data_IF_484931738390
#
_entry.id   IF_484931738390
#
_cell.length_a   1.000
_cell.length_b   1.000
_cell.length_c   1.000
_cell.angle_alpha   90.00
_cell.angle_beta   90.00
_cell.angle_gamma   90.00
#
_symmetry.space_group_name_H-M   'P 1'
#
loop_
_entity.id
_entity.type
_entity.pdbx_description
1 polymer ?
#
# COMPACT_ATOMS: atom_id res chain seq x y z
N UNK A 1 -0.70 -17.47 21.50
CA UNK A 1 -1.48 -15.96 21.07
C UNK A 1 -1.65 -14.85 21.84
N UNK A 2 -0.48 -13.56 21.29
CA UNK A 2 -0.01 -12.56 21.69
C UNK A 2 -1.35 -11.92 21.31
N UNK A 3 -2.10 -10.91 22.74
CA UNK A 3 -3.48 -10.43 22.63
C UNK A 3 -3.15 -9.02 22.00
N UNK A 4 -4.02 -8.98 20.75
CA UNK A 4 -3.81 -7.63 20.16
C UNK A 4 -3.93 -6.51 21.01
N UNK A 5 -2.50 -6.17 20.91
CA UNK A 5 -1.63 -5.04 21.76
C UNK A 5 -2.05 -3.22 20.97
N UNK A 6 -2.98 -3.79 20.30
CA UNK A 6 -3.43 -2.35 19.79
C UNK A 6 -4.79 -1.86 19.78
N UNK A 7 -5.50 -0.92 20.75
CA UNK A 7 -6.88 -0.15 20.47
C UNK A 7 -7.51 0.24 19.46
N UNK A 8 -8.01 -0.57 18.24
CA UNK A 8 -8.58 0.71 17.75
C UNK A 8 -10.25 1.13 18.19
N UNK A 9 -10.81 0.88 18.62
CA UNK A 9 -12.25 1.15 19.37
C UNK A 9 -12.58 2.79 19.41
N UNK A 10 -11.31 3.72 19.74
CA UNK A 10 -11.44 4.77 19.07
C UNK A 10 -11.37 5.46 18.18
N UNK A 11 -11.00 4.71 16.63
CA UNK A 11 -10.53 5.42 15.71
C UNK A 11 -11.88 4.88 14.91
N UNK A 12 -12.26 5.90 13.77
CA UNK A 12 -12.80 5.49 12.58
C UNK A 12 -11.92 5.07 11.41
N UNK A 13 -12.71 4.01 10.76
CA UNK A 13 -12.10 3.76 9.41
C UNK A 13 -12.85 4.02 8.23
N UNK A 14 -12.81 4.67 7.46
CA UNK A 14 -13.80 4.49 6.10
C UNK A 14 -13.52 3.35 4.68
N UNK A 15 -13.94 2.98 4.69
CA UNK A 15 -13.79 2.35 3.19
C UNK A 15 -14.58 2.35 1.83
N UNK A 16 -13.69 2.61 0.87
CA UNK A 16 -14.52 3.01 -0.53
C UNK A 16 -14.36 1.51 -1.43
N UNK A 17 -15.37 0.89 -2.30
CA UNK A 17 -15.02 -0.03 -3.12
C UNK A 17 -16.58 0.21 -4.23
N UNK A 18 -16.60 0.13 -4.90
CA UNK A 18 -17.81 0.03 -5.86
C UNK A 18 -18.26 -1.73 -6.10
N UNK A 19 -17.65 -2.84 -5.55
CA UNK A 19 -18.32 -4.15 -5.28
C UNK A 19 -19.00 -4.03 -3.75
N UNK A 20 -20.41 -4.17 -3.57
CA UNK A 20 -21.05 -4.44 -2.05
C UNK A 20 -20.60 -5.43 -1.34
N UNK A 21 -20.07 -6.66 -2.10
CA UNK A 21 -19.19 -7.75 -1.24
C UNK A 21 -18.09 -7.59 -0.95
N UNK A 22 -17.30 -7.21 -1.29
CA UNK A 22 -16.07 -6.28 -0.60
C UNK A 22 -16.12 -5.26 0.00
N UNK A 23 -17.31 -4.09 0.04
CA UNK A 23 -17.71 -3.74 1.33
C UNK A 23 -17.63 -3.98 2.99
N UNK A 24 -18.56 -4.98 2.39
CA UNK A 24 -18.74 -5.69 3.47
C UNK A 24 -18.32 -6.76 3.96
N UNK A 25 -17.19 -7.43 3.71
CA UNK A 25 -16.06 -8.48 3.90
C UNK A 25 -15.06 -7.39 4.48
N UNK A 26 -14.37 -5.77 4.10
CA UNK A 26 -13.78 -5.16 4.66
C UNK A 26 -14.25 -4.73 5.56
N UNK A 27 -15.60 -4.14 5.73
CA UNK A 27 -16.01 -3.53 7.01
C UNK A 27 -16.32 -4.88 8.05
N UNK A 28 -16.40 -5.92 8.18
CA UNK A 28 -16.32 -6.89 8.79
C UNK A 28 -15.18 -7.35 9.82
N UNK A 29 -14.06 -7.43 8.51
CA UNK A 29 -12.85 -7.74 9.27
C UNK A 29 -12.42 -6.60 9.96
N UNK A 30 -12.57 -5.03 9.87
CA UNK A 30 -12.42 -3.56 10.40
C UNK A 30 -13.05 -3.87 11.81
N UNK A 31 -14.44 -4.03 11.81
CA UNK A 31 -14.82 -4.71 13.09
C UNK A 31 -14.40 -5.38 13.88
N UNK A 32 -14.05 -6.61 13.28
CA UNK A 32 -13.43 -7.53 14.09
C UNK A 32 -11.78 -7.47 14.44
N UNK A 33 -11.07 -6.32 13.88
CA UNK A 33 -10.13 -5.85 14.64
C UNK A 33 -10.52 -5.11 15.69
N UNK A 34 -11.63 -4.93 15.78
CA UNK A 34 -12.01 -3.39 16.77
C UNK A 34 -11.96 -2.05 16.59
N UNK A 35 -12.23 -1.49 15.21
CA UNK A 35 -12.73 -0.36 14.94
C UNK A 35 -13.84 0.04 15.94
N UNK A 36 -13.87 1.40 16.12
CA UNK A 36 -14.85 1.51 17.16
C UNK A 36 -15.95 2.30 16.00
N UNK A 37 -15.78 2.34 14.80
CA UNK A 37 -16.64 2.92 13.59
C UNK A 37 -16.08 2.65 12.45
N UNK A 38 -16.81 2.29 11.50
CA UNK A 38 -16.44 2.10 10.23
C UNK A 38 -17.79 2.69 9.27
N UNK A 39 -17.04 3.02 8.17
CA UNK A 39 -18.08 3.95 7.82
C UNK A 39 -17.89 3.43 5.64
N UNK A 40 -18.35 3.33 5.35
CA UNK A 40 -18.51 2.68 3.75
C UNK A 40 -18.96 3.73 2.72
N UNK A 41 -18.62 3.62 1.73
CA UNK A 41 -18.68 4.23 0.71
C UNK A 41 -18.62 3.48 -0.81
N UNK A 42 -19.68 3.63 -2.04
CA UNK A 42 -19.82 2.72 -3.34
C UNK A 42 -19.01 3.39 -4.36
N UNK A 43 -18.64 4.68 -4.03
CA UNK A 43 -17.85 5.51 -5.37
C UNK A 43 -16.92 6.30 -5.16
N UNK A 44 -16.08 6.98 -5.32
CA UNK A 44 -15.09 8.43 -5.03
C UNK A 44 -15.93 9.61 -4.63
N UNK A 45 -17.35 9.75 -5.00
CA UNK A 45 -17.79 10.87 -5.24
C UNK A 45 -18.73 11.21 -3.97
N UNK A 46 -19.36 9.93 -3.46
CA UNK A 46 -19.65 9.72 -2.02
C UNK A 46 -18.76 9.63 -1.41
N UNK A 47 -17.64 8.99 -1.23
CA UNK A 47 -16.70 8.60 -0.21
C UNK A 47 -16.16 10.47 0.08
N UNK A 48 -15.77 11.54 -1.30
CA UNK A 48 -15.53 12.65 -0.90
C UNK A 48 -16.65 13.37 0.07
N UNK A 49 -17.86 13.37 -0.27
CA UNK A 49 -18.98 13.95 0.66
C UNK A 49 -19.08 13.25 1.96
N UNK A 50 -18.57 12.08 2.18
CA UNK A 50 -18.96 11.31 4.17
C UNK A 50 -17.28 11.45 4.47
N UNK A 51 -16.56 11.98 3.58
CA UNK A 51 -14.96 12.34 3.88
C UNK A 51 -15.04 14.03 4.41
N UNK A 52 -15.94 14.75 4.43
CA UNK A 52 -15.75 16.19 4.88
C UNK A 52 -16.94 16.13 6.15
N UNK A 53 -18.10 15.03 6.05
CA UNK A 53 -18.39 15.55 7.31
C UNK A 53 -17.91 14.60 8.26
N UNK A 54 -17.48 13.35 8.07
CA UNK A 54 -16.86 12.27 9.28
C UNK A 54 -15.76 12.43 9.80
N UNK A 55 -15.05 12.83 8.72
CA UNK A 55 -13.32 13.03 8.98
C UNK A 55 -13.05 11.90 9.52
N UNK A 56 -12.18 10.83 9.22
CA UNK A 56 -12.10 9.51 9.29
C UNK A 56 -10.31 9.69 9.76
N UNK A 57 -10.34 8.22 10.87
CA UNK A 57 -8.90 8.46 11.10
C UNK A 57 -7.98 7.75 10.05
N UNK A 58 -8.24 6.60 9.33
CA UNK A 58 -7.98 5.97 8.20
C UNK A 58 -8.97 6.30 7.16
N UNK A 59 -7.99 5.68 5.96
CA UNK A 59 -8.96 5.90 4.94
C UNK A 59 -8.36 4.44 3.87
N UNK A 60 -9.24 3.81 3.31
CA UNK A 60 -8.72 2.03 2.85
C UNK A 60 -9.80 2.78 1.41
N UNK A 61 -9.10 2.26 0.15
CA UNK A 61 -10.07 2.28 -0.98
C UNK A 61 -9.79 1.19 -2.23
N UNK A 62 -10.54 0.82 -2.73
CA UNK A 62 -10.45 0.32 -3.92
C UNK A 62 -9.55 0.92 -4.99
N UNK A 63 -8.38 0.45 -5.70
CA UNK A 63 -8.05 1.18 -7.03
C UNK A 63 -8.85 1.42 -8.11
N UNK A 64 -9.64 0.76 -8.43
CA UNK A 64 -10.61 -0.05 -9.66
C UNK A 64 -11.62 0.49 -9.25
N UNK A 65 -12.65 1.60 -9.35
CA UNK A 65 -13.54 1.78 -9.39
C UNK A 65 -14.11 2.85 -10.28
N UNK A 66 -16.01 2.77 -10.44
CA UNK A 66 -16.46 3.87 -11.22
C UNK A 66 -17.79 4.14 -10.75
N UNK A 67 -17.48 5.72 -11.45
CA UNK A 67 -17.15 6.54 -11.95
C UNK A 67 -15.55 7.62 -11.71
N UNK A 68 -15.55 7.38 -10.11
CA UNK A 68 -13.63 7.62 -10.30
C UNK A 68 -12.77 6.50 -9.57
N UNK A 69 -12.17 6.83 -10.01
CA UNK A 69 -11.14 5.69 -9.85
C UNK A 69 -10.30 6.20 -8.40
N UNK A 70 -9.65 4.90 -7.56
CA UNK A 70 -9.64 5.11 -5.90
C UNK A 70 -7.87 6.34 -6.59
N UNK A 71 -7.22 5.84 -7.48
CA UNK A 71 -6.32 7.18 -7.53
C UNK A 71 -6.80 8.74 -8.03
N UNK A 72 -7.92 9.14 -8.57
CA UNK A 72 -8.19 10.10 -8.67
C UNK A 72 -8.85 10.20 -7.42
N UNK A 73 -9.49 9.72 -6.57
CA UNK A 73 -10.33 10.35 -5.32
C UNK A 73 -9.00 9.79 -4.53
N UNK A 74 -7.76 9.57 -4.44
CA UNK A 74 -6.83 9.85 -3.74
C UNK A 74 -6.05 10.67 -3.67
N UNK A 75 -5.91 11.50 -5.29
CA UNK A 75 -5.47 12.84 -5.31
C UNK A 75 -6.06 13.61 -4.79
N UNK A 76 -7.63 13.65 -4.76
CA UNK A 76 -8.37 14.78 -4.54
C UNK A 76 -8.99 15.37 -3.04
N UNK A 77 -8.38 13.82 -2.40
CA UNK A 77 -8.04 14.27 -0.97
C UNK A 77 -6.87 14.65 -0.34
N UNK A 78 -5.77 14.95 -1.10
CA UNK A 78 -3.97 15.30 -1.03
C UNK A 78 -4.81 16.48 -1.75
N UNK A 79 -4.97 17.23 -2.55
CA UNK A 79 -5.25 18.29 -3.79
C UNK A 79 -6.18 19.40 -3.37
N UNK A 80 -7.37 19.20 -2.39
CA UNK A 80 -8.19 20.13 -2.19
C UNK A 80 -8.07 20.19 -1.12
N UNK A 81 -8.00 21.70 -1.03
CA UNK A 81 -7.53 22.51 0.64
C UNK A 81 -8.85 22.97 1.70
N UNK A 82 -9.59 22.22 0.96
CA UNK A 82 -10.98 22.33 2.37
C UNK A 82 -11.63 21.15 2.55
N UNK A 83 -10.74 19.81 2.21
CA UNK A 83 -10.55 18.92 2.92
C UNK A 83 -10.62 18.84 4.88
N UNK A 84 -10.90 18.38 5.41
CA UNK A 84 -10.59 18.38 6.59
C UNK A 84 -9.10 17.67 6.95
N UNK A 85 -9.11 16.87 6.82
CA UNK A 85 -7.51 16.04 7.14
C UNK A 85 -6.42 15.74 5.43
N UNK A 86 -5.55 16.40 5.09
CA UNK A 86 -4.67 16.12 3.52
C UNK A 86 -4.54 15.34 4.45
N UNK A 87 -3.46 14.95 5.92
CA UNK A 87 -2.14 14.22 6.07
C UNK A 87 -3.03 12.52 6.53
N UNK A 88 -4.40 12.55 6.26
CA UNK A 88 -5.10 10.93 6.24
C UNK A 88 -3.90 10.28 5.50
N UNK A 89 -3.67 8.85 6.78
CA UNK A 89 -3.10 7.82 6.26
C UNK A 89 -3.61 7.09 5.26
N UNK A 90 -3.44 6.82 3.79
CA UNK A 90 -4.59 5.97 2.79
C UNK A 90 -3.59 4.62 2.17
N UNK A 91 -4.95 3.36 3.12
CA UNK A 91 -4.39 2.21 1.96
C UNK A 91 -4.88 1.90 0.84
N UNK A 92 -4.59 1.34 -0.11
CA UNK A 92 -4.79 1.22 -1.34
C UNK A 92 -5.21 -0.86 -1.79
N UNK A 93 -6.10 -0.68 -2.03
CA UNK A 93 -6.48 -2.45 -2.49
C UNK A 93 -6.25 -2.35 -3.86
N UNK A 94 -5.44 -3.41 -4.48
CA UNK A 94 -5.84 -3.98 -6.05
C UNK A 94 -4.97 -4.98 -6.42
N UNK A 95 -5.83 -5.33 -7.44
CA UNK A 95 -5.63 -6.60 -7.82
C UNK A 95 -4.56 -6.80 -8.67
N UNK A 96 -3.80 -5.45 -8.86
CA UNK A 96 -2.90 -4.83 -10.13
C UNK A 96 -1.81 -5.07 -9.15
N UNK A 97 -0.84 -5.85 -9.49
CA UNK A 97 0.78 -5.67 -8.54
C UNK A 97 1.95 -4.95 -9.42
N UNK A 98 1.31 -4.78 -10.41
CA UNK A 98 2.70 -4.07 -11.95
C UNK A 98 2.95 -3.44 -11.16
N UNK A 99 3.82 -2.97 -11.03
CA UNK A 99 5.08 -1.75 -10.69
C UNK A 99 5.00 -0.06 -10.88
N UNK A 100 3.72 -0.25 -12.33
CA UNK A 100 3.73 0.91 -12.67
C UNK A 100 2.06 1.58 -12.06
N UNK A 101 1.38 0.62 -11.36
CA UNK A 101 0.03 0.46 -10.94
C UNK A 101 0.81 0.92 -8.57
N UNK A 102 2.17 0.39 -8.72
CA UNK A 102 2.34 0.79 -7.25
C UNK A 102 3.26 2.11 -7.25
N UNK A 103 3.99 2.55 -8.10
CA UNK A 103 4.31 4.06 -8.25
C UNK A 103 3.31 5.13 -8.59
N UNK A 104 2.39 4.67 -9.57
CA UNK A 104 1.13 5.42 -9.67
C UNK A 104 0.53 5.74 -8.46
N UNK A 105 0.14 5.08 -7.46
CA UNK A 105 -0.41 5.03 -6.16
C UNK A 105 0.29 6.07 -5.22
N UNK A 106 1.50 5.73 -5.45
CA UNK A 106 3.11 6.55 -4.74
C UNK A 106 2.61 8.00 -5.07
N UNK A 107 2.61 8.33 -6.90
CA UNK A 107 2.22 9.74 -7.12
C UNK A 107 1.65 10.25 -6.78
N UNK A 108 0.09 9.89 -6.72
CA UNK A 108 -0.99 10.08 -6.22
C UNK A 108 -1.09 10.41 -4.43
N UNK A 109 -0.32 10.13 -3.85
CA UNK A 109 -0.30 10.40 -2.14
C UNK A 109 -0.77 9.08 -1.25
N UNK A 110 -0.35 7.97 -2.00
CA UNK A 110 -0.83 6.52 -1.14
C UNK A 110 -0.32 6.63 0.02
N UNK A 111 -0.40 5.93 1.40
CA UNK A 111 0.53 5.46 2.36
C UNK A 111 1.06 4.51 1.81
N UNK A 112 0.22 3.38 2.03
CA UNK A 112 0.20 1.84 1.33
C UNK A 112 -0.39 1.43 0.79
N UNK A 113 -0.07 0.44 -0.33
CA UNK A 113 -0.32 -0.49 -0.91
C UNK A 113 -1.00 -2.06 -0.74
N UNK A 114 -1.86 -2.45 -1.04
CA UNK A 114 -1.87 -3.74 -0.67
C UNK A 114 -2.83 -4.56 -1.69
N UNK A 115 -2.00 -5.90 -1.81
CA UNK A 115 -2.51 -6.79 -3.14
C UNK A 115 -3.64 -7.17 -2.61
N UNK A 116 -5.19 -7.43 -3.57
CA UNK A 116 -5.87 -8.11 -3.81
C UNK A 116 -5.28 -10.13 -4.29
N UNK A 117 -5.88 -11.27 -3.40
CA UNK A 117 -6.96 -11.32 -2.24
C UNK A 117 -6.40 -10.50 -0.89
N UNK A 118 -7.80 -10.05 -0.32
CA UNK A 118 -7.12 -9.32 0.45
C UNK A 118 -7.40 -10.33 1.88
N UNK A 119 -6.23 -10.61 2.78
CA UNK A 119 -6.45 -11.48 4.59
C UNK A 119 -6.97 -10.27 5.47
N UNK A 120 -6.90 -11.04 6.62
CA UNK A 120 -7.34 -10.94 8.15
C UNK A 120 -6.22 -10.15 8.09
N UNK A 121 -4.69 -10.77 8.67
CA UNK A 121 -3.30 -10.88 8.48
C UNK A 121 -2.76 -9.45 8.06
N UNK A 122 -3.05 -9.57 6.42
CA UNK A 122 -2.52 -8.50 5.70
C UNK A 122 -3.22 -7.30 5.94
N UNK A 123 -4.18 -7.28 6.18
CA UNK A 123 -5.19 -5.38 6.30
C UNK A 123 -4.32 -4.95 7.57
N UNK A 124 -4.71 -6.24 8.65
CA UNK A 124 -4.17 -5.80 10.26
C UNK A 124 -2.40 -5.25 9.83
N UNK A 125 -1.87 -6.16 9.30
CA UNK A 125 -0.25 -5.80 9.23
C UNK A 125 -0.07 -4.22 8.50
N UNK A 126 -1.14 -3.72 8.04
CA UNK A 126 -1.29 -2.49 7.02
C UNK A 126 -1.57 -1.34 7.42
N UNK A 127 -2.59 -2.05 8.77
CA UNK A 127 -3.23 -0.67 9.12
C UNK A 127 -2.15 -0.50 10.26
N UNK A 128 -1.88 -1.62 10.96
CA UNK A 128 -0.60 -1.33 12.37
C UNK A 128 0.79 -0.12 11.72
N UNK A 129 1.13 -0.85 10.60
CA UNK A 129 2.14 -0.09 9.66
C UNK A 129 1.96 1.58 9.43
N UNK A 130 0.61 1.94 9.74
CA UNK A 130 0.04 3.26 8.63
C UNK A 130 0.38 3.99 10.16
N UNK A 131 -0.05 3.83 11.52
CA UNK A 131 -0.11 3.97 12.60
C UNK A 131 0.41 4.13 13.49
N UNK A 132 2.00 2.89 13.62
CA UNK A 132 2.66 2.91 13.80
C UNK A 132 3.78 3.84 13.52
N UNK A 133 4.36 3.56 12.40
CA UNK A 133 5.35 4.00 11.37
C UNK A 133 4.41 5.46 10.26
N UNK A 134 4.25 6.96 10.90
CA UNK A 134 3.39 7.78 10.13
C UNK A 134 4.60 8.32 9.29
N UNK A 135 4.69 7.89 7.94
CA UNK A 135 5.16 8.80 7.42
C UNK A 135 5.19 10.30 7.19
N UNK A 136 6.30 10.95 6.71
CA UNK A 136 6.89 12.49 6.54
C UNK A 136 5.87 13.07 5.26
N UNK A 137 5.19 14.11 5.33
CA UNK A 137 4.21 14.32 4.20
C UNK A 137 5.94 15.45 3.71
N UNK A 138 5.64 15.24 2.42
CA UNK A 138 6.44 16.40 1.60
C UNK A 138 5.36 17.11 0.65
N UNK A 139 6.06 18.14 0.26
CA UNK A 139 5.34 18.90 -0.68
C UNK A 139 6.52 19.32 -1.79
N UNK A 140 6.73 18.89 -3.37
CA UNK A 140 7.84 19.00 -4.01
C UNK A 140 6.79 19.18 -5.36
N UNK A 141 6.62 20.40 -6.02
CA UNK A 141 5.81 20.87 -7.18
C UNK A 141 4.44 20.90 -6.60
N UNK A 142 4.05 20.11 -7.40
CA UNK A 142 2.22 19.43 -7.59
C UNK A 142 2.37 18.64 -6.56
N UNK A 143 2.85 18.09 -6.12
CA UNK A 143 3.35 16.40 -5.01
C UNK A 143 3.36 16.82 -3.88
N UNK A 144 1.92 16.14 -3.43
CA UNK A 144 1.68 16.73 -1.82
C UNK A 144 1.23 14.88 -1.76
N UNK A 145 2.17 14.99 -0.22
CA UNK A 145 1.91 12.99 -0.03
C UNK A 145 2.85 12.41 1.16
N UNK A 146 3.35 11.74 1.19
CA UNK A 146 4.18 10.93 2.38
C UNK A 146 5.22 10.86 1.57
N UNK A 147 6.43 11.00 2.24
CA UNK A 147 7.79 11.19 1.53
C UNK A 147 7.83 9.63 1.00
N UNK A 148 8.43 9.75 -0.44
CA UNK A 148 8.78 8.44 -1.34
C UNK A 148 9.64 7.81 -1.40
N UNK A 149 10.50 8.34 -0.32
CA UNK A 149 11.75 7.71 0.16
C UNK A 149 11.76 6.62 1.08
N UNK A 150 11.90 5.46 1.08
CA UNK A 150 12.05 4.51 2.49
C UNK A 150 13.42 5.28 3.60
N UNK A 151 13.32 4.81 4.36
CA UNK A 151 14.39 5.33 5.29
C UNK A 151 14.50 3.75 5.62
N UNK A 152 15.61 3.52 5.44
CA UNK A 152 16.39 1.67 5.27
C UNK A 152 16.16 1.15 6.89
N UNK A 153 15.27 2.07 7.96
CA UNK A 153 14.97 1.81 9.45
C UNK A 153 13.44 0.95 9.31
N UNK A 154 12.51 0.92 7.83
CA UNK A 154 11.48 0.51 7.79
C UNK A 154 11.95 -0.80 7.36
N UNK A 155 11.74 -1.62 8.65
CA UNK A 155 11.52 -2.75 8.52
C UNK A 155 10.42 -3.81 7.43
N UNK A 156 10.36 -3.88 6.28
CA UNK A 156 10.02 -4.57 5.53
C UNK A 156 9.36 -5.86 6.06
N UNK A 157 7.85 -5.96 6.57
CA UNK A 157 7.50 -6.93 6.68
C UNK A 157 6.71 -7.40 5.47
N UNK A 158 7.25 -7.37 4.45
CA UNK A 158 6.77 -8.27 3.05
C UNK A 158 7.84 -9.28 2.63
N UNK A 159 7.77 -10.83 1.89
CA UNK A 159 8.77 -11.14 1.02
C UNK A 159 9.29 -10.79 0.00
N UNK A 160 10.91 -10.42 0.44
CA UNK A 160 11.61 -9.90 -0.14
C UNK A 160 12.34 -10.32 -1.20
N UNK A 161 11.42 -10.76 -2.63
CA UNK A 161 11.36 -11.90 -3.46
C UNK A 161 13.04 -11.74 -4.51
N UNK A 162 13.47 -10.36 -3.83
CA UNK A 162 14.76 -9.69 -4.39
C UNK A 162 15.91 -10.15 -3.57
N UNK A 163 16.01 -10.45 -2.39
CA UNK A 163 17.19 -10.94 -1.92
C UNK A 163 17.70 -12.53 -2.82
N UNK A 164 16.99 -13.22 -3.45
CA UNK A 164 17.19 -14.44 -4.23
C UNK A 164 17.87 -13.85 -5.47
N UNK A 165 17.78 -13.02 -6.08
CA UNK A 165 18.34 -13.02 -7.59
C UNK A 165 19.50 -12.51 -7.53
N UNK A 166 20.43 -11.75 -6.28
CA UNK A 166 21.45 -11.21 -5.89
C UNK A 166 22.30 -12.89 -5.59
N UNK A 167 22.03 -13.73 -5.36
CA UNK A 167 23.16 -15.22 -5.25
C UNK A 167 23.57 -16.12 -6.00
N UNK A 168 23.34 -15.54 -7.29
CA UNK A 168 23.43 -16.76 -8.57
C UNK A 168 24.73 -15.83 -9.22
N UNK A 169 25.51 -14.76 -9.43
CA UNK A 169 26.54 -14.41 -10.12
C UNK A 169 26.98 -14.00 -9.69
N UNK A 170 27.76 -15.05 -9.06
CA UNK A 170 29.04 -15.02 -8.01
C UNK A 170 30.17 -15.98 -7.96
N UNK A 171 29.95 -17.09 -9.55
CA UNK A 171 30.97 -18.01 -9.71
C UNK A 171 31.58 -17.74 -10.93
N UNK A 172 32.06 -17.58 -11.28
CA UNK A 172 33.31 -17.25 -12.51
C UNK A 172 34.14 -18.50 -12.62
N UNK A 173 34.21 -19.58 -13.00
CA UNK A 173 35.49 -20.42 -13.00
C UNK A 173 36.38 -20.00 -13.72
N UNK A 174 37.61 -19.94 -13.05
CA UNK A 174 39.12 -19.61 -13.21
C UNK A 174 39.80 -20.33 -14.40
N UNK A 175 40.23 -19.63 -14.92
CA UNK A 175 41.09 -20.16 -15.90
C UNK A 175 41.23 -21.71 -16.70
N UNK A 176 41.01 -21.86 -17.76
CA UNK A 176 42.15 -23.31 -17.92
C UNK A 176 43.14 -22.30 -18.63
N UNK A 177 44.14 -23.13 -17.98
CA UNK A 177 45.50 -22.95 -18.47
C UNK A 177 46.09 -23.86 -20.54
N UNK A 178 47.11 -22.66 -20.71
CA UNK A 178 47.31 -23.55 -22.00
C UNK A 178 48.69 -24.34 -21.53
N UNK A 179 48.58 -25.29 -22.17
CA UNK A 179 49.84 -26.04 -22.77
C UNK A 179 49.55 -27.64 -22.88
N UNK A 180 49.49 -28.15 -24.49
CA UNK A 180 50.66 -29.06 -24.81
C UNK A 180 50.20 -28.94 -26.43
N UNK A 181 51.24 -28.89 -27.36
CA UNK A 181 51.40 -28.99 -28.64
C UNK A 181 51.12 -30.53 -28.50
N UNK A 182 51.29 -30.92 -29.88
CA UNK A 182 51.30 -32.37 -30.96
C UNK A 182 50.62 -33.23 -31.50
N UNK A 183 50.75 -33.42 -33.06
CA UNK A 183 51.05 -33.62 -33.96
C UNK A 183 49.87 -35.08 -33.79
N UNK A 184 49.33 -35.27 -34.78
CA UNK A 184 49.40 -36.58 -36.45
C UNK A 184 48.87 -36.52 -37.48
N UNK A 185 49.54 -36.25 -38.46
CA UNK A 185 49.07 -36.89 -39.72
C UNK A 185 48.88 -38.15 -40.08
N UNK A 186 48.07 -38.09 -40.72
CA UNK A 186 47.32 -38.74 -42.03
C UNK A 186 46.58 -38.49 -42.44
#
# INVERSE_FOLDING_TARGET
>A
MRTNEYDFSVLTAMFVDDSPYMRRLIHDLLIAMGFGRVITANDGESALALYKDEVPDILITDASMHPMDGYEFVRRIRTDPSNPNLYIPIIMLSGHVEMANIERARDNGVTEYLAKPVSATSLHQRVVSVIEQPRQFVKVGDYFGPDRRRHTDDVFFGDNRRDDLDAVDSEAPDSIDSKSEEQWVI
#
